data_IF_255984220229
#
_entry.id   IF_255984220229
#
_cell.length_a   1.000
_cell.length_b   1.000
_cell.length_c   1.000
_cell.angle_alpha   90.00
_cell.angle_beta   90.00
_cell.angle_gamma   90.00
#
_symmetry.space_group_name_H-M   'P 1'
#
loop_
_entity.id
_entity.type
_entity.pdbx_description
1 polymer ?
#
# COMPACT_ATOMS: atom_id res chain seq x y z
N UNK A 1 -33.69 42.60 -13.23
CA UNK A 1 -33.46 42.32 -12.28
C UNK A 1 -32.65 41.02 -12.26
N UNK A 2 -31.33 41.31 -12.25
CA UNK A 2 -30.16 40.09 -12.16
C UNK A 2 -30.39 39.48 -10.96
N UNK A 3 -30.84 37.93 -10.81
CA UNK A 3 -30.72 36.99 -9.64
C UNK A 3 -29.34 37.12 -9.41
N UNK A 4 -28.02 37.28 -8.85
CA UNK A 4 -27.40 37.17 -8.15
C UNK A 4 -27.60 35.44 -7.65
N UNK A 5 -27.25 34.47 -8.61
CA UNK A 5 -26.92 33.05 -7.80
C UNK A 5 -25.53 33.38 -7.23
N UNK A 6 -25.55 33.47 -5.12
CA UNK A 6 -24.70 33.15 -4.26
C UNK A 6 -24.22 31.79 -4.97
N UNK A 7 -23.14 31.25 -4.82
CA UNK A 7 -22.44 30.20 -4.91
C UNK A 7 -21.91 29.86 -3.34
N UNK A 8 -22.83 28.99 -2.61
CA UNK A 8 -22.44 29.03 -1.50
C UNK A 8 -21.25 28.33 -1.46
N UNK A 9 -20.14 28.45 -1.20
CA UNK A 9 -18.97 27.36 -1.30
C UNK A 9 -19.27 26.27 0.13
N UNK A 10 -19.81 25.64 0.39
CA UNK A 10 -19.48 24.02 1.12
C UNK A 10 -18.16 24.23 1.27
N UNK A 11 -18.11 24.54 2.63
CA UNK A 11 -16.89 24.35 3.60
C UNK A 11 -17.17 23.05 3.57
N UNK A 12 -16.32 22.38 2.99
CA UNK A 12 -15.50 21.07 2.93
C UNK A 12 -15.87 20.15 4.38
N UNK A 13 -16.58 20.04 4.75
CA UNK A 13 -16.49 18.85 5.96
C UNK A 13 -15.48 17.91 6.02
N UNK A 14 -14.78 18.12 7.20
CA UNK A 14 -13.03 17.14 7.26
C UNK A 14 -14.09 15.48 7.47
N UNK A 15 -13.21 14.27 6.31
CA UNK A 15 -14.09 13.70 6.93
C UNK A 15 -13.85 12.73 7.94
N UNK A 16 -14.59 11.90 8.14
CA UNK A 16 -14.20 11.49 9.57
C UNK A 16 -14.11 10.17 9.74
N UNK A 17 -12.66 9.47 9.78
CA UNK A 17 -12.02 8.94 9.44
C UNK A 17 -12.11 7.30 11.23
N UNK A 18 -12.30 6.04 11.07
CA UNK A 18 -12.16 5.04 11.91
C UNK A 18 -11.09 4.45 11.47
N UNK A 19 -10.45 3.81 12.65
CA UNK A 19 -9.58 2.87 12.69
C UNK A 19 -10.24 1.50 13.34
N UNK A 20 -10.17 0.66 12.22
CA UNK A 20 -10.61 -1.12 12.96
C UNK A 20 -8.59 -1.85 13.07
N UNK A 21 -8.43 -1.69 14.39
CA UNK A 21 -7.14 -1.91 14.88
C UNK A 21 -6.64 -1.05 15.84
N UNK A 22 -5.40 -1.21 16.58
CA UNK A 22 -4.77 -0.12 17.15
C UNK A 22 -3.21 -0.54 17.52
N UNK A 23 -2.99 -1.47 16.04
CA UNK A 23 -1.29 -2.17 15.90
C UNK A 23 -0.52 -0.73 16.13
N UNK A 24 1.05 -0.77 15.43
CA UNK A 24 1.70 0.28 15.39
C UNK A 24 1.53 1.28 14.18
N UNK A 25 0.78 0.41 12.93
CA UNK A 25 0.32 1.54 11.86
C UNK A 25 -0.34 1.94 11.99
N UNK A 26 -1.60 1.76 13.47
CA UNK A 26 -2.73 2.83 13.41
C UNK A 26 -2.35 4.02 14.28
N UNK A 27 -1.29 3.86 15.38
CA UNK A 27 -0.89 4.77 15.91
C UNK A 27 0.29 5.25 15.12
N UNK A 28 0.78 5.31 13.98
CA UNK A 28 1.62 6.07 13.15
C UNK A 28 0.23 6.75 12.04
N UNK A 29 -0.73 6.37 11.78
CA UNK A 29 -1.94 7.19 11.21
C UNK A 29 -2.69 8.24 12.57
N UNK A 30 -2.83 7.91 13.54
CA UNK A 30 -2.96 8.80 14.36
C UNK A 30 -2.05 10.13 14.58
N UNK A 31 -0.80 9.68 14.57
CA UNK A 31 0.26 10.80 14.94
C UNK A 31 -0.06 11.83 13.13
N UNK A 32 -0.04 10.85 11.79
CA UNK A 32 -0.23 11.94 10.86
C UNK A 32 -1.44 12.60 11.00
N UNK A 33 -2.48 12.42 11.16
CA UNK A 33 -3.89 13.20 11.93
C UNK A 33 -3.69 14.22 12.97
N UNK A 34 -2.89 14.21 13.83
CA UNK A 34 -2.50 14.86 14.52
C UNK A 34 -1.37 16.26 13.76
N UNK A 35 -0.34 15.35 12.88
CA UNK A 35 0.20 16.51 12.22
C UNK A 35 -0.53 17.43 11.56
N UNK A 36 -1.67 17.09 11.05
CA UNK A 36 -2.64 17.71 10.40
C UNK A 36 -4.05 18.36 10.90
N UNK A 37 -3.29 18.79 12.45
CA UNK A 37 -4.65 18.95 13.37
C UNK A 37 -5.63 18.56 13.32
N UNK A 38 -5.76 16.92 12.83
CA UNK A 38 -7.25 16.66 12.62
C UNK A 38 -7.08 14.99 13.93
N UNK A 39 -8.18 14.57 14.20
CA UNK A 39 -8.42 13.42 14.89
C UNK A 39 -9.15 12.03 14.82
N UNK A 40 -8.74 11.15 14.61
CA UNK A 40 -9.75 10.13 14.65
C UNK A 40 -11.24 10.44 14.96
N UNK A 41 -12.11 9.93 14.12
CA UNK A 41 -13.49 9.90 15.07
C UNK A 41 -13.57 8.84 15.85
N UNK A 42 -13.14 7.44 15.20
CA UNK A 42 -12.93 6.59 16.04
C UNK A 42 -12.53 5.41 16.07
N UNK A 43 -12.58 4.24 16.96
CA UNK A 43 -11.63 3.17 17.24
C UNK A 43 -12.45 1.66 17.35
N UNK A 44 -11.67 0.72 16.87
CA UNK A 44 -12.88 -0.49 16.85
C UNK A 44 -11.54 -1.43 16.86
N UNK A 45 -11.24 -2.35 17.58
CA UNK A 45 -10.11 -3.44 18.37
C UNK A 45 -11.01 -4.34 19.03
N UNK A 46 -10.63 -5.89 18.36
CA UNK A 46 -10.85 -6.88 19.03
C UNK A 46 -10.59 -6.88 20.35
N UNK A 47 -9.71 -5.94 20.99
CA UNK A 47 -9.51 -6.34 22.74
C UNK A 47 -9.85 -4.60 23.45
N UNK A 48 -10.98 -4.71 23.90
CA UNK A 48 -11.49 -3.61 24.29
C UNK A 48 -10.67 -2.20 25.07
N UNK A 49 -10.02 -2.94 25.75
CA UNK A 49 -9.10 -2.09 26.84
C UNK A 49 -8.01 -1.53 25.91
N UNK A 50 -7.88 -2.44 25.09
CA UNK A 50 -6.81 -1.61 23.86
C UNK A 50 -7.36 -0.17 22.88
N UNK A 51 -8.70 -0.35 22.76
CA UNK A 51 -9.39 0.47 22.12
C UNK A 51 -8.78 1.60 23.18
N UNK A 52 -9.58 1.71 24.28
CA UNK A 52 -9.49 2.79 25.26
C UNK A 52 -8.57 3.45 25.40
N UNK A 53 -7.54 2.35 25.74
CA UNK A 53 -6.33 3.12 26.09
C UNK A 53 -5.62 3.78 24.83
N UNK A 54 -6.36 3.40 23.28
CA UNK A 54 -5.76 4.02 22.16
C UNK A 54 -6.71 5.42 21.87
N UNK A 55 -7.84 5.52 22.38
CA UNK A 55 -8.88 6.92 22.03
C UNK A 55 -8.58 7.41 23.63
N UNK A 56 -7.85 7.16 24.89
CA UNK A 56 -7.01 8.25 25.71
C UNK A 56 -6.00 8.55 25.21
N UNK A 57 -4.84 7.64 24.45
CA UNK A 57 -3.75 8.35 23.68
C UNK A 57 -3.90 9.59 22.93
N UNK A 58 -4.62 9.44 21.85
CA UNK A 58 -4.85 10.30 20.31
C UNK A 58 -6.15 10.74 20.94
N UNK A 59 -6.94 11.33 21.74
CA UNK A 59 -8.33 11.95 21.66
C UNK A 59 -9.28 11.43 21.35
N UNK A 60 -9.77 9.93 20.58
CA UNK A 60 -10.18 9.25 19.65
C UNK A 60 -11.67 9.48 20.42
N UNK A 61 -12.51 10.26 19.63
CA UNK A 61 -13.97 10.90 20.16
C UNK A 61 -14.78 9.73 20.54
N UNK A 62 -14.97 8.59 19.82
CA UNK A 62 -15.82 7.21 19.88
C UNK A 62 -14.85 5.97 20.14
N UNK A 63 -15.01 5.27 21.12
CA UNK A 63 -14.34 3.83 20.94
C UNK A 63 -16.41 2.97 20.70
N UNK A 64 -16.12 1.97 19.56
CA UNK A 64 -16.72 1.16 19.26
C UNK A 64 -17.03 0.12 19.92
N UNK A 65 -17.94 -0.65 20.15
CA UNK A 65 -17.59 -1.71 20.69
C UNK A 65 -17.53 -3.26 19.41
N UNK A 66 -18.37 -3.01 18.39
CA UNK A 66 -18.01 -4.14 17.10
C UNK A 66 -18.13 -3.05 16.21
N UNK A 67 -17.68 -3.58 15.26
CA UNK A 67 -16.91 -3.52 13.83
C UNK A 67 -18.84 -3.07 13.13
N UNK A 68 -19.54 -4.19 13.42
CA UNK A 68 -21.04 -3.81 13.04
C UNK A 68 -21.60 -2.00 13.08
N UNK A 69 -21.18 -2.12 14.58
CA UNK A 69 -21.46 -0.48 15.03
C UNK A 69 -21.01 0.38 14.09
N UNK A 70 -19.74 0.80 13.65
CA UNK A 70 -18.72 1.18 12.80
C UNK A 70 -19.53 1.42 11.70
N UNK A 71 -19.68 0.41 10.70
CA UNK A 71 -20.64 0.43 9.57
C UNK A 71 -21.98 0.85 9.63
N UNK A 72 -22.32 0.57 10.81
CA UNK A 72 -23.69 1.74 11.28
C UNK A 72 -24.06 2.48 11.10
N UNK A 73 -23.05 3.65 12.01
CA UNK A 73 -22.62 5.22 12.16
C UNK A 73 -22.10 5.86 10.91
N UNK A 74 -23.81 6.59 10.91
CA UNK A 74 -23.99 7.35 9.48
C UNK A 74 -22.36 8.55 9.77
N UNK A 75 -22.27 9.17 10.74
CA UNK A 75 -20.93 10.02 10.76
C UNK A 75 -19.93 9.54 10.33
N UNK A 76 -19.44 8.58 10.25
CA UNK A 76 -17.74 7.53 9.76
C UNK A 76 -17.93 7.75 8.45
N UNK A 77 -17.46 8.11 7.93
CA UNK A 77 -17.28 8.13 6.41
C UNK A 77 -15.85 7.36 5.68
N UNK A 78 -15.01 7.69 5.95
CA UNK A 78 -13.78 6.26 6.20
C UNK A 78 -13.36 5.38 6.96
N UNK A 79 -13.09 3.98 6.83
CA UNK A 79 -12.52 3.25 7.49
C UNK A 79 -11.33 2.53 7.40
N UNK A 80 -10.21 2.59 8.02
CA UNK A 80 -8.97 2.54 8.19
C UNK A 80 -8.61 0.94 8.42
N UNK A 81 -8.48 0.08 7.89
CA UNK A 81 -8.31 -1.33 8.57
C UNK A 81 -6.77 -1.88 8.75
N UNK A 82 -6.64 -1.99 9.65
CA UNK A 82 -5.54 -2.21 10.09
C UNK A 82 -4.81 -3.67 10.89
N UNK A 83 -5.79 -4.31 10.62
CA UNK A 83 -6.31 -5.59 11.05
C UNK A 83 -4.71 -6.74 10.20
N UNK A 84 -4.77 -8.11 10.74
CA UNK A 84 -4.07 -9.15 9.92
C UNK A 84 -4.55 -9.11 8.85
N UNK A 85 -3.42 -9.66 7.77
CA UNK A 85 -3.39 -10.05 6.05
C UNK A 85 -4.67 -11.11 6.25
N UNK A 86 -4.40 -11.89 6.49
CA UNK A 86 -6.04 -12.74 6.39
C UNK A 86 -7.37 -12.60 7.18
N UNK A 87 -7.47 -11.21 7.13
CA UNK A 87 -9.01 -11.07 8.41
C UNK A 87 -9.14 -9.52 7.34
N UNK A 88 -8.41 -9.01 6.59
CA UNK A 88 -8.86 -7.94 5.68
C UNK A 88 -10.19 -8.06 4.64
N UNK A 89 -10.33 -9.30 4.21
CA UNK A 89 -11.51 -9.13 3.54
C UNK A 89 -13.07 -9.35 4.50
N UNK A 90 -12.88 -10.03 5.39
CA UNK A 90 -14.00 -10.34 6.04
C UNK A 90 -14.43 -8.53 6.73
N UNK A 91 -13.38 -7.49 6.97
CA UNK A 91 -13.83 -6.40 6.98
C UNK A 91 -14.19 -5.82 5.70
N UNK A 92 -13.44 -5.59 4.63
CA UNK A 92 -13.54 -5.21 3.21
C UNK A 92 -15.55 -5.49 2.85
N UNK A 93 -15.52 -6.62 3.33
CA UNK A 93 -16.91 -6.88 2.80
C UNK A 93 -18.02 -6.29 3.87
N UNK A 94 -18.07 -5.86 4.49
CA UNK A 94 -18.64 -5.48 5.65
C UNK A 94 -18.69 -3.75 5.29
N UNK A 95 -17.57 -3.19 5.49
CA UNK A 95 -17.66 -1.76 4.99
C UNK A 95 -17.95 -1.21 3.71
N UNK A 96 -17.69 -1.95 3.10
CA UNK A 96 -18.07 -1.73 1.80
C UNK A 96 -19.34 -1.34 1.20
N UNK A 97 -20.02 -2.78 1.34
CA UNK A 97 -21.74 -3.14 1.31
C UNK A 97 -22.38 -2.08 2.20
N UNK A 98 -21.78 -1.51 3.69
CA UNK A 98 -22.52 0.00 4.22
C UNK A 98 -22.08 1.01 3.75
N UNK A 99 -21.61 1.05 2.64
CA UNK A 99 -21.35 2.75 1.74
C UNK A 99 -20.31 2.71 2.47
N UNK A 100 -18.99 2.68 3.15
CA UNK A 100 -18.15 3.17 3.62
C UNK A 100 -17.11 3.21 2.60
N UNK A 101 -16.08 4.50 2.82
CA UNK A 101 -15.34 4.47 1.99
C UNK A 101 -14.23 3.90 2.67
N UNK A 102 -12.86 2.60 1.99
CA UNK A 102 -12.30 2.30 2.76
C UNK A 102 -10.53 2.38 2.50
N UNK A 103 -9.79 2.69 3.49
CA UNK A 103 -7.94 2.76 3.15
C UNK A 103 -7.51 1.34 4.13
N UNK A 104 -7.09 0.10 3.01
CA UNK A 104 -6.88 -1.08 3.69
C UNK A 104 -5.53 -1.10 4.01
N UNK A 105 -5.08 -1.46 4.79
CA UNK A 105 -3.22 -1.60 4.89
C UNK A 105 -3.12 -2.99 3.88
N UNK A 106 -1.74 -2.63 3.72
CA UNK A 106 -0.91 -3.81 2.52
C UNK A 106 -0.82 -5.21 3.29
N UNK A 107 -0.79 -5.68 2.84
CA UNK A 107 -1.15 -6.55 1.31
C UNK A 107 -2.66 -6.39 1.71
N UNK A 108 -3.14 -5.88 0.72
CA UNK A 108 -5.11 -5.28 0.65
C UNK A 108 -6.45 -6.71 1.12
N UNK A 109 -5.67 -7.68 0.43
CA UNK A 109 -6.02 -9.18 0.60
C UNK A 109 -5.29 -10.18 0.36
N UNK A 110 -5.28 -11.47 0.37
CA UNK A 110 -5.06 -12.68 0.28
C UNK A 110 -4.59 -13.13 -1.37
N UNK A 111 -5.42 -12.47 -1.75
CA UNK A 111 -5.08 -12.71 -3.30
C UNK A 111 -5.59 -12.23 -4.50
N UNK A 112 -6.14 -12.21 -5.39
CA UNK A 112 -6.71 -11.08 -6.50
C UNK A 112 -8.08 -11.91 -6.43
N UNK A 113 -8.91 -12.93 -6.08
CA UNK A 113 -10.13 -13.03 -5.97
C UNK A 113 -10.76 -12.45 -4.86
N UNK A 114 -10.10 -12.19 -4.21
CA UNK A 114 -10.67 -11.57 -3.31
C UNK A 114 -10.82 -10.00 -3.56
N UNK A 115 -9.91 -9.59 -3.67
CA UNK A 115 -9.40 -7.97 -4.23
C UNK A 115 -10.78 -8.02 -5.56
N UNK A 116 -11.04 -8.73 -6.32
CA UNK A 116 -11.91 -8.40 -7.48
C UNK A 116 -12.99 -8.71 -7.00
N UNK A 117 -13.75 -9.43 -5.55
CA UNK A 117 -15.23 -8.82 -4.75
C UNK A 117 -15.51 -7.70 -3.93
N UNK A 118 -13.91 -7.17 -3.61
CA UNK A 118 -13.75 -5.96 -2.75
C UNK A 118 -13.87 -4.80 -3.72
N UNK A 119 -13.65 -4.67 -4.87
CA UNK A 119 -13.64 -3.87 -6.09
C UNK A 119 -14.92 -3.26 -6.57
N UNK A 120 -15.61 -4.56 -6.76
CA UNK A 120 -17.51 -4.96 -6.90
C UNK A 120 -17.56 -4.19 -5.97
N UNK A 121 -17.44 -4.68 -4.73
CA UNK A 121 -18.27 -4.15 -3.90
C UNK A 121 -18.59 -2.61 -4.06
N UNK A 122 -17.19 -1.98 -3.73
CA UNK A 122 -16.77 -0.78 -3.20
C UNK A 122 -17.73 -0.28 -4.87
N UNK A 123 -17.75 -0.84 -5.64
CA UNK A 123 -18.15 -0.27 -7.06
C UNK A 123 -19.89 -0.27 -6.93
N UNK A 124 -20.21 -1.15 -6.38
CA UNK A 124 -21.61 -1.39 -6.81
C UNK A 124 -21.96 -0.21 -5.79
N UNK A 125 -21.53 0.33 -4.30
CA UNK A 125 -22.42 1.09 -3.37
C UNK A 125 -21.29 2.56 -3.73
N UNK A 126 -20.70 2.46 -4.52
CA UNK A 126 -20.26 3.74 -5.02
C UNK A 126 -19.14 4.20 -4.29
N UNK A 127 -17.89 3.92 -3.37
CA UNK A 127 -17.64 4.22 -2.40
C UNK A 127 -15.94 4.07 -3.04
N UNK A 128 -15.04 4.79 -2.43
CA UNK A 128 -13.85 4.51 -2.63
C UNK A 128 -13.04 2.98 -1.91
N UNK A 129 -12.40 2.48 -2.63
CA UNK A 129 -11.20 1.37 -2.18
C UNK A 129 -10.00 1.64 -2.61
N UNK A 130 -9.14 1.47 -1.37
CA UNK A 130 -7.72 1.90 -1.61
C UNK A 130 -6.57 0.55 -0.85
N UNK A 131 -5.65 0.74 -1.35
CA UNK A 131 -4.67 0.17 -0.37
C UNK A 131 -3.90 0.98 0.33
N UNK A 132 -3.42 0.80 1.75
CA UNK A 132 -2.53 1.89 2.12
C UNK A 132 -1.11 1.27 1.54
N UNK A 133 -0.69 1.97 0.67
CA UNK A 133 0.44 1.43 -0.01
C UNK A 133 1.24 3.23 -0.46
N UNK A 134 1.96 3.28 0.79
CA UNK A 134 2.66 4.50 0.80
C UNK A 134 3.60 5.08 -0.26
N UNK A 135 4.04 3.96 -0.97
CA UNK A 135 5.03 4.21 -2.10
C UNK A 135 4.42 5.15 -3.35
N UNK A 136 2.92 4.88 -3.53
CA UNK A 136 2.14 5.55 -4.03
C UNK A 136 1.85 7.36 -3.98
N UNK A 137 2.21 7.31 -2.28
CA UNK A 137 1.75 8.66 -2.13
C UNK A 137 3.17 9.62 -2.04
N UNK A 138 3.99 9.03 -1.97
CA UNK A 138 5.45 9.60 -1.76
C UNK A 138 5.70 10.53 -2.48
N UNK A 139 6.12 12.19 -2.47
CA UNK A 139 6.28 13.16 -3.30
C UNK A 139 7.35 12.96 -4.48
N UNK A 140 8.59 12.08 -3.76
CA UNK A 140 9.52 11.71 -5.02
C UNK A 140 9.19 10.72 -5.89
N UNK A 141 8.33 9.95 -5.89
CA UNK A 141 7.49 9.34 -7.08
C UNK A 141 7.03 10.24 -8.37
N UNK A 142 6.31 11.25 -7.64
CA UNK A 142 5.38 12.38 -8.08
C UNK A 142 6.44 13.29 -8.80
N UNK A 143 7.60 13.48 -8.56
CA UNK A 143 8.32 14.03 -9.57
C UNK A 143 8.78 13.17 -10.22
N UNK A 144 9.57 11.93 -9.98
CA UNK A 144 10.02 10.99 -10.84
C UNK A 144 9.34 10.39 -11.93
N UNK A 145 7.91 10.33 -11.79
CA UNK A 145 7.05 10.10 -12.81
C UNK A 145 7.03 11.19 -14.03
N UNK A 146 7.01 12.24 -13.50
CA UNK A 146 6.63 13.54 -14.07
C UNK A 146 8.20 13.51 -15.29
N UNK A 147 9.35 13.45 -14.54
CA UNK A 147 10.54 13.42 -15.63
C UNK A 147 10.85 11.55 -16.61
N UNK A 148 10.03 10.79 -16.25
CA UNK A 148 9.86 9.48 -17.06
C UNK A 148 9.09 9.93 -17.91
N UNK A 149 8.04 10.82 -18.06
CA UNK A 149 6.75 11.02 -18.91
C UNK A 149 7.41 12.14 -19.89
N UNK A 150 7.54 13.22 -19.03
CA UNK A 150 8.61 14.03 -20.04
C UNK A 150 9.64 13.30 -20.98
N UNK A 151 10.13 12.38 -20.89
CA UNK A 151 11.06 11.47 -21.85
C UNK A 151 12.14 12.18 -21.59
N UNK A 152 12.87 12.38 -20.08
CA UNK A 152 13.91 12.95 -20.08
C UNK A 152 15.10 11.90 -19.58
N UNK A 153 14.65 10.83 -19.33
CA UNK A 153 15.57 9.64 -18.90
C UNK A 153 15.85 8.53 -20.17
N UNK A 154 14.65 8.87 -20.97
CA UNK A 154 14.86 7.89 -22.48
C UNK A 154 13.75 6.93 -22.30
N UNK A 155 14.39 5.71 -23.10
CA UNK A 155 13.56 4.60 -22.61
C UNK A 155 13.59 3.53 -21.70
N UNK A 156 12.73 3.06 -20.64
CA UNK A 156 13.44 2.35 -19.71
C UNK A 156 13.66 0.97 -20.41
N UNK A 157 14.64 -0.23 -19.75
CA UNK A 157 15.19 -1.18 -20.00
C UNK A 157 14.75 -2.10 -18.96
N UNK A 158 15.47 -1.78 -17.50
CA UNK A 158 15.39 -3.26 -16.30
C UNK A 158 15.51 -2.50 -15.04
N UNK A 159 14.91 -3.09 -14.09
CA UNK A 159 13.93 -2.46 -12.84
C UNK A 159 15.17 -3.69 -12.05
N UNK A 160 15.55 -3.20 -10.59
CA UNK A 160 16.34 -4.09 -10.14
C UNK A 160 16.34 -3.89 -8.65
N UNK A 161 15.59 -4.45 -7.71
CA UNK A 161 14.78 -4.54 -6.59
C UNK A 161 15.31 -5.41 -5.52
N UNK A 162 15.49 -4.78 -4.13
CA UNK A 162 15.94 -5.64 -3.25
C UNK A 162 15.15 -5.23 -2.14
N UNK A 163 14.90 -6.16 -1.13
CA UNK A 163 14.02 -6.16 0.23
C UNK A 163 14.65 -7.33 0.87
N UNK A 164 15.50 -6.83 1.88
CA UNK A 164 16.23 -7.95 2.71
C UNK A 164 15.62 -7.22 4.26
N UNK A 165 14.17 -7.96 4.99
CA UNK A 165 13.94 -7.13 6.31
C UNK A 165 14.31 -8.76 7.52
N UNK A 166 15.69 -8.75 7.65
CA UNK A 166 16.14 -9.96 8.91
C UNK A 166 15.04 -10.05 10.07
N UNK A 167 14.41 -11.20 10.10
CA UNK A 167 13.53 -11.43 11.25
C UNK A 167 13.92 -12.48 12.29
N UNK A 168 13.66 -12.26 13.81
CA UNK A 168 13.91 -13.99 14.43
C UNK A 168 13.76 -14.78 13.64
N UNK A 169 13.84 -15.82 13.44
CA UNK A 169 13.70 -17.34 13.05
C UNK A 169 12.83 -17.94 14.07
N UNK A 170 11.84 -17.64 14.20
CA UNK A 170 10.68 -17.98 15.43
C UNK A 170 9.47 -17.92 14.24
N UNK A 171 9.31 -19.27 14.02
CA UNK A 171 7.88 -20.08 13.02
C UNK A 171 6.65 -19.86 13.72
N UNK A 172 6.55 -19.04 15.21
CA UNK A 172 5.06 -18.40 16.13
C UNK A 172 4.94 -17.19 15.36
N UNK A 173 5.98 -16.43 14.61
CA UNK A 173 6.42 -15.02 14.54
C UNK A 173 5.39 -14.85 13.79
N UNK A 174 4.59 -13.84 13.47
CA UNK A 174 3.60 -13.28 12.51
C UNK A 174 3.86 -13.58 10.84
N UNK A 175 5.53 -13.37 10.99
CA UNK A 175 6.32 -13.37 9.60
C UNK A 175 6.83 -15.01 9.19
N UNK A 176 6.85 -15.73 9.96
CA UNK A 176 7.19 -17.15 9.65
C UNK A 176 5.79 -18.02 9.92
N UNK A 177 4.16 -17.46 10.11
CA UNK A 177 3.11 -18.27 10.66
C UNK A 177 2.44 -18.33 9.17
N UNK A 178 2.00 -19.61 8.96
CA UNK A 178 1.35 -19.60 7.80
C UNK A 178 -0.16 -18.88 8.29
N UNK A 179 -0.49 -19.41 9.55
CA UNK A 179 -1.83 -19.24 9.89
C UNK A 179 -2.74 -17.53 10.49
N UNK A 180 -1.45 -16.78 9.92
CA UNK A 180 -1.18 -15.11 9.90
C UNK A 180 -0.62 -15.12 8.52
N UNK A 181 -1.07 -15.40 7.45
CA UNK A 181 -1.04 -15.31 6.28
C UNK A 181 0.91 -14.39 6.17
N UNK A 182 1.72 -15.22 7.05
CA UNK A 182 3.27 -14.91 6.72
C UNK A 182 3.94 -15.27 5.42
N UNK A 183 5.33 -14.69 5.27
CA UNK A 183 5.61 -14.90 4.32
C UNK A 183 6.31 -13.70 3.70
N UNK A 184 7.38 -13.74 2.93
CA UNK A 184 8.11 -12.65 2.31
C UNK A 184 7.47 -11.76 1.52
N UNK A 185 6.77 -12.44 0.36
CA UNK A 185 6.11 -11.94 -0.83
C UNK A 185 4.77 -11.05 -0.13
N UNK A 186 3.78 -11.27 0.88
CA UNK A 186 2.61 -10.48 1.24
C UNK A 186 3.59 -9.62 2.28
N UNK A 187 4.42 -9.30 2.97
CA UNK A 187 4.96 -8.47 3.86
C UNK A 187 6.01 -7.27 3.06
N UNK A 188 6.89 -7.88 2.69
CA UNK A 188 7.79 -7.11 2.02
C UNK A 188 7.74 -7.17 0.77
N UNK A 189 7.48 -8.47 -0.14
CA UNK A 189 7.74 -8.24 -2.07
C UNK A 189 6.07 -7.34 -2.16
N UNK A 190 5.24 -7.28 -1.65
CA UNK A 190 4.20 -6.24 -2.07
C UNK A 190 5.10 -4.98 -2.47
N UNK A 191 5.64 -4.24 -1.75
CA UNK A 191 6.40 -3.19 -1.93
C UNK A 191 7.47 -2.83 -2.92
N UNK A 192 8.39 -4.08 -3.38
CA UNK A 192 8.82 -4.27 -4.23
C UNK A 192 8.18 -4.21 -5.97
N UNK A 193 7.13 -4.87 -5.88
CA UNK A 193 6.00 -5.66 -6.83
C UNK A 193 5.30 -4.04 -7.08
N UNK A 194 5.46 -3.42 -6.23
CA UNK A 194 4.24 -1.79 -6.17
C UNK A 194 5.30 -0.71 -7.41
N UNK A 195 6.61 -0.65 -6.40
CA UNK A 195 7.67 -0.14 -7.35
C UNK A 195 8.01 -0.62 -8.64
N UNK A 196 8.16 -1.78 -9.07
CA UNK A 196 8.02 -1.96 -10.39
C UNK A 196 6.95 -1.83 -11.08
N UNK A 197 5.58 -1.83 -10.90
CA UNK A 197 4.56 -2.04 -11.36
C UNK A 197 4.50 -0.73 -11.56
N UNK A 198 4.81 0.75 -10.62
CA UNK A 198 4.92 1.90 -11.32
C UNK A 198 5.90 3.12 -12.37
N UNK A 199 6.85 2.21 -12.25
CA UNK A 199 7.40 2.51 -13.36
C UNK A 199 7.11 1.61 -14.87
N UNK A 200 6.81 0.41 -14.67
CA UNK A 200 6.80 -0.32 -15.85
C UNK A 200 5.59 0.45 -16.58
N UNK A 201 5.88 -0.01 -18.31
CA UNK A 201 4.87 0.86 -18.97
C UNK A 201 3.45 0.28 -18.97
N UNK A 202 3.55 -1.58 -18.58
CA UNK A 202 2.26 -2.22 -18.68
C UNK A 202 2.74 -3.16 -17.54
N UNK A 203 1.69 -3.88 -17.12
CA UNK A 203 1.55 -5.05 -16.38
C UNK A 203 2.83 -6.35 -16.67
N UNK A 204 3.62 -6.14 -16.04
CA UNK A 204 4.30 -7.79 -16.73
C UNK A 204 3.16 -9.25 -17.00
N UNK A 205 3.53 -9.87 -18.28
CA UNK A 205 3.14 -11.19 -18.45
C UNK A 205 3.51 -12.10 -18.19
N UNK A 206 5.04 -12.27 -18.29
CA UNK A 206 5.95 -12.81 -17.89
C UNK A 206 6.73 -12.93 -16.60
N UNK A 207 6.52 -14.13 -15.83
CA UNK A 207 7.30 -14.11 -14.59
C UNK A 207 7.49 -15.45 -14.07
N UNK A 208 8.93 -15.24 -13.86
CA UNK A 208 9.69 -16.74 -13.35
C UNK A 208 9.91 -16.35 -12.39
N UNK A 209 10.32 -17.44 -11.06
CA UNK A 209 10.43 -17.00 -9.75
C UNK A 209 11.32 -18.47 -8.80
N UNK A 210 11.58 -18.52 -7.95
CA UNK A 210 12.23 -19.61 -7.37
C UNK A 210 12.08 -18.88 -6.09
N UNK A 211 11.87 -19.91 -5.36
CA UNK A 211 11.42 -19.90 -3.54
C UNK A 211 12.15 -21.03 -2.95
N UNK A 212 12.64 -20.45 -1.35
CA UNK A 212 12.86 -21.09 -0.36
C UNK A 212 11.96 -21.20 0.72
N UNK A 213 11.09 -21.73 1.14
CA UNK A 213 10.01 -21.89 1.45
C UNK A 213 10.77 -22.54 3.46
N UNK A 214 9.91 -21.54 4.23
CA UNK A 214 10.41 -22.17 6.13
C UNK A 214 10.10 -23.30 6.11
N UNK A 215 10.20 -23.75 7.22
CA UNK A 215 9.58 -25.15 8.00
C UNK A 215 8.22 -25.06 8.17
N UNK A 216 7.26 -24.02 7.97
CA UNK A 216 5.09 -23.66 8.05
C UNK A 216 5.15 -23.80 6.92
N UNK A 217 5.91 -23.52 5.71
CA UNK A 217 5.43 -23.55 4.48
C UNK A 217 5.63 -22.32 3.60
N UNK A 218 5.88 -21.25 4.25
CA UNK A 218 5.54 -19.37 3.93
C UNK A 218 7.10 -19.64 3.01
N UNK A 219 6.55 -18.70 2.44
CA UNK A 219 7.69 -18.29 1.39
C UNK A 219 9.16 -17.79 2.50
N UNK A 220 10.22 -17.79 2.58
CA UNK A 220 11.34 -17.08 3.67
C UNK A 220 11.92 -16.07 2.63
N UNK A 221 11.96 -16.65 1.73
CA UNK A 221 13.22 -15.70 0.78
C UNK A 221 12.73 -16.15 -1.01
N UNK A 222 12.47 -15.23 -1.81
CA UNK A 222 12.34 -15.51 -3.06
C UNK A 222 13.20 -14.83 -4.37
N UNK A 223 13.27 -14.83 -5.66
CA UNK A 223 13.90 -14.06 -6.67
C UNK A 223 12.72 -14.40 -7.51
N UNK A 224 12.84 -13.46 -7.94
CA UNK A 224 11.41 -13.24 -9.46
C UNK A 224 12.13 -12.58 -10.26
N UNK A 225 11.70 -12.96 -11.70
CA UNK A 225 12.29 -11.98 -13.37
C UNK A 225 10.70 -11.90 -13.46
N UNK A 226 10.82 -10.84 -14.11
CA UNK A 226 9.33 -9.91 -14.64
C UNK A 226 10.06 -9.37 -16.02
N UNK A 227 8.98 -9.59 -17.07
CA UNK A 227 9.16 -8.98 -18.04
C UNK A 227 7.21 -8.88 -18.67
N UNK A 228 7.20 -7.26 -19.14
CA UNK A 228 5.96 -7.48 -20.18
C UNK A 228 6.51 -7.12 -21.48
N UNK A 229 5.04 -7.05 -21.93
CA UNK A 229 5.14 -7.17 -23.44
C UNK A 229 6.02 -5.67 -24.34
N UNK A 230 6.49 -4.80 -23.76
CA UNK A 230 7.40 -3.71 -24.26
C UNK A 230 8.70 -4.22 -23.95
N UNK A 231 9.16 -5.29 -23.68
CA UNK A 231 10.25 -6.04 -23.63
C UNK A 231 11.27 -5.43 -22.17
N UNK A 232 9.92 -4.32 -21.19
CA UNK A 232 10.61 -4.17 -19.99
C UNK A 232 10.74 -5.08 -18.87
N UNK A 233 12.26 -4.65 -18.22
CA UNK A 233 12.35 -6.13 -17.24
C UNK A 233 12.47 -5.81 -15.77
N UNK A 234 12.17 -6.70 -15.17
CA UNK A 234 12.37 -6.03 -13.66
C UNK A 234 12.83 -7.74 -13.28
N UNK A 235 14.09 -7.41 -12.07
CA UNK A 235 14.26 -8.49 -10.62
C UNK A 235 13.92 -8.07 -9.55
N UNK A 236 13.67 -8.84 -8.69
CA UNK A 236 13.25 -8.83 -7.61
C UNK A 236 13.61 -10.08 -6.41
N UNK A 237 14.54 -9.61 -5.40
CA UNK A 237 15.24 -10.62 -4.14
C UNK A 237 14.61 -9.86 -2.98
N UNK A 238 13.60 -10.93 -2.48
CA UNK A 238 13.70 -11.28 -0.84
C UNK A 238 13.91 -11.70 -0.14
N UNK A 239 13.97 -11.46 0.96
CA UNK A 239 14.56 -12.62 2.63
C UNK A 239 13.76 -11.45 3.80
N UNK A 240 13.28 -12.90 4.35
CA UNK A 240 12.90 -12.35 5.91
C UNK A 240 14.01 -12.76 6.68
N UNK A 241 15.28 -13.71 6.27
CA UNK A 241 16.23 -14.13 7.42
C UNK A 241 17.38 -13.41 7.01
N UNK A 242 17.95 -12.95 5.88
CA UNK A 242 18.46 -12.05 5.12
C UNK A 242 18.49 -10.41 5.67
N UNK A 243 19.43 -9.44 6.39
CA UNK A 243 19.50 -7.78 5.78
C UNK A 243 20.06 -7.26 4.47
N UNK A 244 19.21 -7.30 3.90
CA UNK A 244 19.47 -6.71 2.53
C UNK A 244 18.81 -4.80 2.68
N UNK A 245 20.10 -3.86 2.10
CA UNK A 245 19.40 -2.66 1.83
C UNK A 245 17.95 -2.70 0.61
N UNK A 246 17.33 -1.93 1.34
CA UNK A 246 16.08 -1.61 0.40
C UNK A 246 16.14 -0.66 -0.50
N UNK A 247 16.62 -1.07 -1.79
CA UNK A 247 17.30 -0.28 -2.58
C UNK A 247 16.19 -0.81 -3.83
N UNK A 248 15.94 0.24 -4.76
CA UNK A 248 15.49 0.42 -5.97
C UNK A 248 16.43 0.78 -7.27
N UNK A 249 16.80 -0.11 -8.50
CA UNK A 249 17.41 0.85 -9.35
C UNK A 249 16.66 0.90 -10.47
N UNK A 250 16.63 1.76 -11.61
CA UNK A 250 15.45 1.88 -12.60
C UNK A 250 16.87 2.40 -13.43
N UNK A 251 16.53 1.48 -14.66
CA UNK A 251 17.94 1.96 -16.27
C UNK A 251 17.06 2.36 -16.88
N UNK A 252 17.27 3.59 -17.49
CA UNK A 252 17.08 3.75 -19.21
C UNK A 252 18.04 4.07 -19.77
N UNK A 253 17.60 4.13 -20.81
CA UNK A 253 19.10 4.17 -21.82
C UNK A 253 19.98 5.55 -21.68
N UNK A 254 19.29 6.59 -21.46
CA UNK A 254 19.90 7.92 -20.81
C UNK A 254 20.64 8.09 -19.49
N UNK A 255 20.04 7.42 -18.48
CA UNK A 255 20.36 7.73 -17.14
C UNK A 255 20.11 6.41 -16.52
N UNK A 256 20.03 6.36 -15.38
CA UNK A 256 19.54 5.43 -14.25
C UNK A 256 19.52 6.32 -12.93
N UNK A 257 18.54 5.83 -12.42
CA UNK A 257 18.13 6.43 -11.10
C UNK A 257 18.21 5.03 -10.02
N UNK A 258 18.68 5.57 -9.28
CA UNK A 258 18.97 5.13 -7.63
C UNK A 258 18.24 5.48 -6.57
N UNK A 259 17.65 4.35 -5.75
CA UNK A 259 16.93 4.95 -4.19
C UNK A 259 17.26 3.39 -3.58
N UNK A 260 17.26 4.23 -1.88
CA UNK A 260 17.42 3.65 -0.94
C UNK A 260 15.70 3.86 0.05
N UNK A 261 15.72 2.71 1.07
CA UNK A 261 14.64 2.66 1.71
C UNK A 261 13.31 3.54 0.98
N UNK A 262 13.04 2.95 -0.10
CA UNK A 262 12.01 3.06 -1.08
C UNK A 262 10.93 3.04 -0.73
N UNK A 263 10.00 1.92 0.16
CA UNK A 263 8.77 1.67 0.76
C UNK A 263 8.19 3.51 1.44
N UNK A 264 9.18 4.50 1.48
CA UNK A 264 8.69 5.66 1.99
C UNK A 264 9.86 6.30 1.73
N UNK A 265 10.55 6.14 0.44
CA UNK A 265 11.52 7.34 0.34
C UNK A 265 11.64 8.78 -0.18
N UNK A 266 12.72 9.07 -0.12
CA UNK A 266 11.84 10.46 -0.10
C UNK A 266 13.22 11.16 -0.83
N UNK A 267 14.33 10.74 -1.32
CA UNK A 267 15.75 11.05 -1.86
C UNK A 267 15.94 10.02 -2.79
N UNK A 268 16.65 10.11 -4.36
CA UNK A 268 16.90 9.47 -5.56
C UNK A 268 17.98 10.13 -5.96
N UNK A 269 19.07 9.38 -6.55
CA UNK A 269 20.17 9.61 -7.63
C UNK A 269 19.94 9.57 -9.01
N UNK A 270 19.66 10.86 -9.76
CA UNK A 270 20.21 10.26 -10.96
C UNK A 270 21.64 10.13 -11.34
N UNK A 271 21.87 8.88 -12.33
CA UNK A 271 23.09 9.24 -13.26
C UNK A 271 23.12 9.55 -14.28
N UNK A 272 22.89 10.19 -15.24
CA UNK A 272 23.36 10.35 -16.46
C UNK A 272 24.54 9.46 -17.45
N UNK A 273 24.11 8.91 -18.30
CA UNK A 273 25.14 7.85 -19.29
C UNK A 273 25.67 8.99 -20.10
N UNK A 274 25.50 9.70 -20.08
CA UNK A 274 26.50 10.39 -21.79
C UNK A 274 27.77 11.06 -21.18
N UNK A 275 27.57 11.40 -19.80
CA UNK A 275 28.81 12.45 -19.74
C UNK A 275 29.11 11.74 -17.51
N UNK A 276 28.18 10.83 -17.14
CA UNK A 276 28.15 10.20 -15.99
C UNK A 276 27.81 11.57 -14.81
N UNK A 277 27.59 12.46 -15.27
CA UNK A 277 27.06 13.40 -14.59
C UNK A 277 25.67 12.95 -13.21
N UNK A 278 25.86 13.24 -12.12
CA UNK A 278 24.70 12.83 -11.10
C UNK A 278 24.04 14.29 -10.60
N UNK A 279 22.84 13.80 -10.60
CA UNK A 279 21.90 14.95 -9.56
C UNK A 279 21.15 14.16 -8.52
N UNK A 280 21.39 14.12 -7.17
CA UNK A 280 20.47 14.15 -6.58
C UNK A 280 19.11 15.26 -6.50
N UNK A 281 17.87 14.41 -6.00
CA UNK A 281 16.41 15.03 -5.81
C UNK A 281 16.11 14.75 -4.49
N UNK A 282 15.56 15.55 -3.90
CA UNK A 282 14.87 15.15 -2.52
C UNK A 282 13.31 15.72 -2.68
N UNK A 283 12.32 15.04 -2.29
CA UNK A 283 11.13 15.52 -2.31
C UNK A 283 10.37 14.67 -1.09
N UNK A 284 9.45 15.36 -0.51
CA UNK A 284 8.33 14.97 0.82
C UNK A 284 9.87 14.35 1.60
N UNK A 285 9.28 14.19 2.58
CA UNK A 285 9.72 13.40 3.86
C UNK A 285 9.55 12.15 4.54
N UNK A 286 10.20 10.97 4.56
CA UNK A 286 9.75 9.50 5.38
C UNK A 286 9.00 9.57 6.14
N UNK A 287 9.11 11.01 7.60
CA UNK A 287 8.40 10.99 8.67
C UNK A 287 6.86 11.63 8.28
N UNK A 288 6.40 11.72 6.77
CA UNK A 288 5.06 12.10 6.33
C UNK A 288 4.81 11.30 5.72
N UNK A 289 4.66 10.22 5.65
CA UNK A 289 4.68 8.95 4.69
C UNK A 289 2.74 8.84 4.69
N UNK A 290 2.60 8.67 5.77
CA UNK A 290 1.27 8.66 6.07
C UNK A 290 0.24 10.30 6.10
N UNK A 291 1.20 10.81 6.19
CA UNK A 291 0.16 11.93 5.78
C UNK A 291 -0.34 12.42 4.25
N UNK A 292 0.92 12.09 3.31
CA UNK A 292 0.75 11.74 2.01
C UNK A 292 -0.47 10.72 1.61
N UNK A 293 -0.52 9.87 2.34
CA UNK A 293 -1.47 8.69 2.11
C UNK A 293 -2.85 8.91 2.71
N UNK A 294 -3.04 10.11 4.10
CA UNK A 294 -4.63 10.54 4.54
C UNK A 294 -4.77 11.65 3.06
N UNK A 295 -4.42 12.53 2.80
CA UNK A 295 -4.67 13.48 1.92
C UNK A 295 -5.02 12.62 0.53
N UNK A 296 -4.07 11.99 -0.11
CA UNK A 296 -4.65 11.50 -1.19
C UNK A 296 -5.69 10.70 -1.07
N UNK A 297 -6.24 10.16 0.15
CA UNK A 297 -7.30 9.56 0.01
C UNK A 297 -8.46 10.40 0.08
N UNK A 298 -8.11 11.93 1.16
CA UNK A 298 -9.33 12.60 1.34
C UNK A 298 -9.85 13.11 0.06
N UNK A 299 -8.61 13.20 -1.26
CA UNK A 299 -8.42 14.20 -2.91
C UNK A 299 -9.58 12.58 -3.50
N UNK A 300 -9.26 11.64 -3.21
CA UNK A 300 -10.37 10.16 -3.84
C UNK A 300 -11.41 10.59 -3.42
N UNK A 301 -11.56 10.35 -2.28
CA UNK A 301 -13.48 10.22 -1.72
C UNK A 301 -14.05 11.82 -2.11
N UNK A 302 -12.98 13.03 -2.69
CA UNK A 302 -13.86 14.52 -3.05
C UNK A 302 -13.67 14.45 -4.71
N UNK A 303 -13.82 13.06 -5.47
CA UNK A 303 -14.09 13.08 -6.77
C UNK A 303 -12.79 12.91 -7.23
N UNK A 304 -11.39 12.44 -7.10
CA UNK A 304 -10.09 11.95 -7.81
C UNK A 304 -10.01 10.52 -7.31
N UNK A 305 -10.45 9.61 -7.15
CA UNK A 305 -10.40 8.04 -6.71
C UNK A 305 -8.75 7.47 -7.61
N UNK A 306 -8.71 8.10 -8.89
CA UNK A 306 -7.40 7.55 -9.09
C UNK A 306 -5.93 7.92 -8.47
N UNK A 307 -6.19 9.07 -7.97
CA UNK A 307 -4.62 9.13 -7.13
C UNK A 307 -4.35 8.23 -6.36
N UNK A 308 -5.08 6.97 -5.62
CA UNK A 308 -5.30 6.07 -4.98
C UNK A 308 -4.26 4.67 -5.76
N UNK A 309 -4.62 4.86 -7.07
CA UNK A 309 -3.48 3.68 -7.82
C UNK A 309 -3.97 2.45 -7.77
N UNK A 310 -5.47 2.18 -7.26
CA UNK A 310 -5.93 0.73 -7.01
C UNK A 310 -5.69 -0.51 -8.44
N UNK A 311 -5.56 0.81 -9.76
CA UNK A 311 -4.81 -0.40 -10.93
C UNK A 311 -3.71 -1.29 -10.20
N UNK A 312 -2.91 -0.17 -9.92
CA UNK A 312 -1.45 -0.84 -9.39
C UNK A 312 -1.59 -1.75 -8.68
N UNK A 313 -2.38 -1.79 -7.07
CA UNK A 313 -3.14 -2.59 -6.63
C UNK A 313 -3.25 -3.85 -7.24
N UNK A 314 -4.65 -4.09 -8.27
CA UNK A 314 -4.91 -4.90 -8.63
C UNK A 314 -3.83 -5.81 -9.56
N UNK A 315 -2.95 -5.10 -10.34
CA UNK A 315 -1.89 -5.69 -11.07
C UNK A 315 -0.85 -6.02 -9.96
N UNK A 316 -0.47 -5.72 -8.91
CA UNK A 316 0.70 -6.28 -7.80
C UNK A 316 -0.28 -7.67 -7.38
N UNK A 317 -1.39 -6.88 -7.20
CA UNK A 317 -2.22 -8.80 -6.17
C UNK A 317 -2.39 -9.77 -7.36
N UNK A 318 -2.35 -9.81 -8.49
CA UNK A 318 -2.76 -10.73 -9.61
C UNK A 318 -1.31 -11.18 -9.55
N UNK A 319 0.02 -10.67 -9.66
CA UNK A 319 1.12 -11.15 -10.03
C UNK A 319 1.48 -11.95 -8.81
N UNK A 320 1.44 -11.20 -7.51
CA UNK A 320 1.15 -12.17 -5.93
C UNK A 320 0.97 -13.13 -6.24
N UNK A 321 -0.42 -13.66 -6.77
CA UNK A 321 -1.21 -14.46 -6.41
C UNK A 321 -0.89 -15.58 -7.76
N UNK A 322 -0.54 -15.22 -8.54
CA UNK A 322 0.09 -16.21 -9.67
C UNK A 322 1.50 -17.25 -9.28
N UNK A 323 2.47 -15.91 -8.30
CA UNK A 323 3.50 -16.48 -7.99
C UNK A 323 3.48 -17.73 -7.33
N UNK A 324 2.30 -17.14 -6.13
CA UNK A 324 2.26 -18.17 -4.72
C UNK A 324 1.58 -19.51 -5.83
N UNK A 325 1.06 -19.78 -6.14
CA UNK A 325 0.16 -20.82 -6.85
C UNK A 325 1.30 -21.24 -7.86
N UNK A 326 2.36 -20.82 -8.35
CA UNK A 326 3.71 -21.51 -8.87
C UNK A 326 4.40 -21.90 -8.08
N UNK A 327 4.45 -21.42 -6.97
CA UNK A 327 5.49 -21.94 -5.82
C UNK A 327 4.12 -23.15 -4.31
N UNK A 328 2.60 -23.82 -5.28
CA UNK A 328 2.23 -24.04 -4.42
C UNK A 328 1.56 -23.55 -2.60
N UNK A 329 2.09 -22.63 -3.13
CA UNK A 329 1.69 -21.20 -1.22
C UNK A 329 0.36 -20.92 -1.42
N UNK A 330 -0.77 -21.77 0.06
CA UNK A 330 -1.92 -21.31 -0.03
C UNK A 330 -1.93 -21.00 1.51
N UNK A 331 -2.56 -20.37 1.71
CA UNK A 331 -3.19 -19.89 3.41
C UNK A 331 -4.49 -20.89 3.56
N UNK A 332 -4.42 -21.06 5.04
CA UNK A 332 -5.87 -22.14 5.31
C UNK A 332 -7.08 -21.40 5.49
N UNK A 333 -6.93 -19.86 4.82
CA UNK A 333 -8.39 -19.17 4.54
C UNK A 333 -8.19 -19.29 2.73
N UNK A 334 -7.65 -19.82 2.30
CA UNK A 334 -7.98 -20.11 0.64
C UNK A 334 -8.55 -21.71 0.68
N UNK A 335 -8.20 -22.55 1.05
CA UNK A 335 -8.39 -24.20 1.67
C UNK A 335 -10.49 -23.91 2.02
#
# INVERSE_FOLDING_TARGET
MRIRRVERKEESRMANWVTAGCGVIANELAQAMEKRGQKLYGVVNRTQEKAEAFAEKYGVQKVFQSFEEVCSDKAVDIIYISTPHNTHIQFLRKALAAGKHVLCEKSITLNSEELDEAMQLAKEHGVVLAEAMTIYHMPIYKELLKRVDAGEFGDLRILQMNFGSYKEYDMKNRFFNRNLAGGALLDIGVYALSFVRMFLSSCPDQIQSQVKLAPTGVDEQAGILLMNKEQEMATVTLSLHAKQPKRGMISFDKAYVEMYEYPRGEKAVITYTEDGRKEEITAGATADALVYEVEDMEKAIAGNPEIMKLAYTEDVMRMMTRIRRDWGLTYPEEE
#
